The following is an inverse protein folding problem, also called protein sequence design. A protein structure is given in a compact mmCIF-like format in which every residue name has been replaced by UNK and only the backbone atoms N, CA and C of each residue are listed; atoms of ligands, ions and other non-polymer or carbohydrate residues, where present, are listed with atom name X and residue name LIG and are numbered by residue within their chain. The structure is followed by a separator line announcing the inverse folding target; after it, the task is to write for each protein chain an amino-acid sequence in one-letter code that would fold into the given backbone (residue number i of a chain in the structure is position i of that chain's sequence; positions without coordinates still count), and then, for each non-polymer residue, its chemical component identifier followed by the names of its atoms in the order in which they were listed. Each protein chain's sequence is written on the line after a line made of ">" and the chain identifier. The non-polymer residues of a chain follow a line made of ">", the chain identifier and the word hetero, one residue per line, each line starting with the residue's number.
data_IF_808923786275
#
_entry.id   IF_808923786275
#
_cell.length_a   1.000
_cell.length_b   1.000
_cell.length_c   1.000
_cell.angle_alpha   90.00
_cell.angle_beta   90.00
_cell.angle_gamma   90.00
#
_symmetry.space_group_name_H-M   'P 1'
#
loop_
_entity.id
_entity.type
_entity.pdbx_description
1 polymer ?
#
# COMPACT_ATOMS: atom_id res chain seq x y z
N UNK A 1 -17.45 8.01 4.18
CA UNK A 1 -17.80 9.62 3.92
C UNK A 1 -16.96 9.82 2.62
N UNK A 2 -16.87 10.82 2.41
CA UNK A 2 -16.27 11.75 1.33
C UNK A 2 -14.94 11.64 1.48
N UNK A 3 -14.35 11.70 2.42
CA UNK A 3 -12.82 11.81 3.16
C UNK A 3 -12.47 11.05 3.19
N UNK A 4 -12.97 9.24 2.55
CA UNK A 4 -12.36 8.38 3.12
C UNK A 4 -12.56 7.31 4.37
N UNK A 5 -13.47 8.09 5.44
CA UNK A 5 -13.21 7.71 6.84
C UNK A 5 -14.69 6.90 6.66
N UNK A 6 -13.90 5.61 7.35
CA UNK A 6 -15.20 4.57 7.64
C UNK A 6 -16.52 4.68 8.77
N UNK A 7 -17.55 5.13 8.45
CA UNK A 7 -18.52 5.98 9.24
C UNK A 7 -19.45 4.32 9.60
N UNK A 8 -19.59 3.40 9.31
CA UNK A 8 -20.35 2.46 9.28
C UNK A 8 -19.71 1.19 8.88
N UNK A 9 -19.66 -0.01 9.82
CA UNK A 9 -19.47 -1.16 8.95
C UNK A 9 -20.56 -1.94 9.59
N UNK A 10 -20.76 -3.54 8.81
CA UNK A 10 -21.30 -4.88 9.17
C UNK A 10 -20.08 -6.34 9.07
N UNK A 11 -20.20 -6.83 9.74
CA UNK A 11 -18.80 -8.23 9.57
C UNK A 11 -20.57 -9.38 9.78
N UNK A 12 -20.00 -10.14 9.02
CA UNK A 12 -20.93 -11.28 9.03
C UNK A 12 -20.92 -12.35 8.13
N UNK A 13 -21.42 -14.05 8.21
CA UNK A 13 -21.38 -14.58 6.96
C UNK A 13 -22.19 -14.51 6.01
N UNK A 14 -21.86 -14.97 4.94
CA UNK A 14 -22.70 -14.29 3.43
C UNK A 14 -22.82 -15.23 2.35
N UNK A 15 -23.90 -15.79 1.44
CA UNK A 15 -23.56 -16.31 0.32
C UNK A 15 -22.83 -15.09 -0.72
N UNK A 16 -22.34 -15.48 -1.66
CA UNK A 16 -22.00 -14.62 -2.84
C UNK A 16 -22.21 -15.56 -4.27
N UNK A 17 -22.78 -14.56 -5.27
CA UNK A 17 -22.32 -15.19 -6.51
C UNK A 17 -21.73 -14.03 -7.08
N UNK A 18 -20.49 -14.45 -8.03
CA UNK A 18 -19.79 -14.06 -8.82
C UNK A 18 -20.20 -13.93 -10.25
N UNK A 19 -20.43 -12.55 -10.58
CA UNK A 19 -21.42 -12.21 -11.55
C UNK A 19 -20.57 -12.00 -13.03
N UNK A 20 -19.20 -11.32 -12.50
CA UNK A 20 -17.81 -10.99 -13.32
C UNK A 20 -16.57 -11.91 -12.71
N UNK A 21 -15.93 -12.65 -13.41
CA UNK A 21 -14.54 -12.99 -13.04
C UNK A 21 -13.40 -12.01 -13.58
N UNK A 22 -13.39 -10.77 -12.94
CA UNK A 22 -11.92 -10.15 -13.47
C UNK A 22 -10.45 -10.28 -13.49
N UNK A 23 -9.60 -9.77 -14.68
CA UNK A 23 -8.46 -9.92 -14.33
C UNK A 23 -7.65 -8.45 -13.80
N UNK A 24 -6.56 -8.19 -13.34
CA UNK A 24 -6.24 -6.69 -12.76
C UNK A 24 -6.30 -6.32 -14.50
N UNK A 25 -5.43 -7.00 -15.47
CA UNK A 25 -5.43 -6.64 -16.68
C UNK A 25 -6.32 -6.11 -17.79
N UNK A 26 -7.44 -6.54 -17.20
CA UNK A 26 -8.72 -6.42 -18.37
C UNK A 26 -9.09 -5.00 -17.21
N UNK A 27 -8.97 -4.55 -16.04
CA UNK A 27 -9.63 -3.46 -15.57
C UNK A 27 -8.54 -2.35 -15.88
N UNK A 28 -7.61 -3.04 -15.85
CA UNK A 28 -6.54 -1.64 -16.21
C UNK A 28 -6.83 -1.03 -17.87
N UNK A 29 -6.97 -2.18 -18.51
CA UNK A 29 -7.48 -1.78 -20.12
C UNK A 29 -8.45 -0.82 -20.14
N UNK A 30 -9.93 -1.92 -19.32
CA UNK A 30 -11.03 -1.08 -19.71
C UNK A 30 -10.81 1.01 -18.85
N UNK A 31 -9.84 1.04 -18.06
CA UNK A 31 -9.15 2.12 -17.03
C UNK A 31 -8.82 2.93 -18.53
N UNK A 32 -7.79 2.21 -19.08
CA UNK A 32 -7.27 2.96 -20.16
C UNK A 32 -8.31 2.94 -21.56
N UNK A 33 -9.48 2.81 -21.30
CA UNK A 33 -10.10 2.93 -22.05
C UNK A 33 -10.61 2.20 -23.67
N UNK A 34 -9.92 1.19 -23.55
CA UNK A 34 -9.81 -0.08 -24.51
C UNK A 34 -11.25 -0.15 -24.80
N UNK A 35 -11.46 0.27 -25.93
CA UNK A 35 -13.18 0.11 -26.37
C UNK A 35 -13.79 -1.58 -26.12
N UNK A 36 -12.98 -2.72 -26.50
CA UNK A 36 -13.42 -3.86 -26.81
C UNK A 36 -14.03 -4.71 -25.00
N UNK A 37 -13.16 -4.29 -24.57
CA UNK A 37 -12.80 -4.42 -22.98
C UNK A 37 -14.24 -3.44 -22.47
N UNK A 38 -14.15 -2.17 -22.76
CA UNK A 38 -15.53 -1.76 -22.11
C UNK A 38 -17.18 -1.88 -22.79
N UNK A 39 -16.94 -2.42 -24.17
CA UNK A 39 -17.93 -3.27 -24.78
C UNK A 39 -18.31 -4.41 -24.38
N UNK A 40 -17.25 -5.58 -23.61
CA UNK A 40 -17.55 -7.03 -22.93
C UNK A 40 -17.90 -6.58 -21.61
N UNK A 41 -17.52 -5.48 -20.64
CA UNK A 41 -17.86 -5.13 -19.26
C UNK A 41 -18.55 -4.18 -19.26
N UNK A 42 -19.80 -3.70 -20.38
CA UNK A 42 -20.39 -2.54 -19.96
C UNK A 42 -20.94 -2.60 -19.00
N UNK A 43 -21.66 -3.81 -18.48
CA UNK A 43 -22.45 -3.78 -17.23
C UNK A 43 -21.91 -3.31 -15.97
N UNK A 44 -20.53 -3.28 -15.88
CA UNK A 44 -19.99 -3.03 -14.67
C UNK A 44 -19.17 -1.30 -15.13
N UNK A 45 -19.04 -1.27 -15.83
CA UNK A 45 -17.92 0.17 -16.37
C UNK A 45 -18.11 1.19 -15.23
N UNK A 46 -19.73 1.56 -14.84
CA UNK A 46 -19.79 2.19 -13.95
C UNK A 46 -19.51 1.81 -11.99
N UNK A 47 -19.68 0.75 -12.01
CA UNK A 47 -18.73 0.20 -10.60
C UNK A 47 -17.45 0.62 -10.42
N UNK A 48 -16.52 0.31 -11.96
CA UNK A 48 -15.20 0.21 -11.87
C UNK A 48 -14.80 1.64 -11.71
N UNK A 49 -15.53 2.79 -12.24
CA UNK A 49 -15.51 4.56 -12.43
C UNK A 49 -15.42 4.53 -10.70
N UNK A 50 -16.70 4.19 -10.04
CA UNK A 50 -16.97 4.58 -8.53
C UNK A 50 -15.90 4.14 -7.50
N UNK A 51 -14.83 2.49 -8.18
CA UNK A 51 -14.44 1.99 -7.74
C UNK A 51 -12.76 2.61 -7.30
N UNK A 52 -12.04 3.15 -8.71
CA UNK A 52 -11.10 3.86 -9.05
C UNK A 52 -11.23 5.04 -8.08
N UNK A 53 -12.66 6.53 -8.35
CA UNK A 53 -12.89 7.59 -7.40
C UNK A 53 -12.11 7.24 -6.06
N UNK A 54 -13.23 5.54 -4.97
CA UNK A 54 -13.10 5.40 -3.80
C UNK A 54 -11.33 5.11 -3.95
N UNK A 55 -10.74 4.41 -4.41
CA UNK A 55 -9.31 4.18 -4.51
C UNK A 55 -8.54 5.32 -4.13
N UNK A 56 -8.54 6.74 -4.94
CA UNK A 56 -7.85 7.99 -5.27
C UNK A 56 -8.28 8.64 -4.09
N UNK A 57 -9.60 8.52 -3.05
CA UNK A 57 -10.19 8.82 -1.86
C UNK A 57 -9.10 8.32 -0.69
N UNK A 58 -9.37 6.72 -0.72
CA UNK A 58 -8.21 6.05 -0.04
C UNK A 58 -7.25 6.40 0.00
N UNK A 59 -6.21 6.19 -0.73
CA UNK A 59 -4.60 6.51 -1.10
C UNK A 59 -4.40 8.01 -0.42
N UNK A 60 -5.42 9.24 -0.94
CA UNK A 60 -4.94 10.55 -0.49
C UNK A 60 -4.78 11.09 1.23
N UNK A 61 -6.23 9.71 1.54
CA UNK A 61 -6.28 9.49 2.98
C UNK A 61 -5.20 8.75 3.88
N UNK A 62 -4.66 7.48 3.57
CA UNK A 62 -3.18 7.25 3.62
C UNK A 62 -2.16 7.98 3.85
N UNK A 63 -2.00 8.51 2.65
CA UNK A 63 -0.98 9.67 2.72
C UNK A 63 -0.74 10.82 3.37
N UNK A 64 -2.40 11.39 3.87
CA UNK A 64 -2.50 12.66 4.88
C UNK A 64 -1.88 12.16 6.15
N UNK A 65 -2.19 10.60 6.34
CA UNK A 65 -1.90 10.28 7.80
C UNK A 65 -0.53 9.59 7.99
N UNK A 66 0.27 10.19 7.11
CA UNK A 66 2.12 9.59 6.82
C UNK A 66 2.19 8.31 6.56
N UNK A 67 1.33 7.60 5.34
CA UNK A 67 1.09 6.00 5.15
C UNK A 67 2.97 6.29 4.24
N UNK A 68 3.81 5.13 4.57
CA UNK A 68 5.21 5.30 4.05
C UNK A 68 4.37 4.53 2.46
N UNK A 69 4.91 4.75 1.63
CA UNK A 69 4.92 4.37 -0.35
C UNK A 69 6.17 3.24 -0.57
N UNK A 70 6.43 2.50 -0.73
CA UNK A 70 7.50 2.22 -0.98
C UNK A 70 7.50 1.23 -2.70
N UNK A 71 7.23 2.35 -3.22
CA UNK A 71 7.11 1.62 -4.68
C UNK A 71 8.57 0.91 -4.82
N UNK A 72 8.75 -0.65 -4.98
CA UNK A 72 9.83 -0.99 -5.51
C UNK A 72 9.32 -1.72 -6.70
N UNK A 73 10.47 -1.82 -7.43
CA UNK A 73 10.54 -2.42 -8.38
C UNK A 73 10.54 -3.97 -8.42
N UNK A 74 9.50 -4.39 -9.25
CA UNK A 74 9.56 -6.02 -8.42
C UNK A 74 9.80 -6.95 -10.04
N UNK A 75 10.54 -8.24 -10.11
CA UNK A 75 10.89 -8.95 -11.20
C UNK A 75 10.02 -9.72 -11.72
N UNK A 76 9.86 -9.78 -12.92
CA UNK A 76 8.27 -11.36 -13.10
C UNK A 76 8.90 -12.26 -13.93
N UNK A 77 9.25 -13.47 -13.19
CA UNK A 77 10.22 -14.41 -14.08
C UNK A 77 9.16 -15.16 -14.93
N UNK A 78 9.42 -14.88 -16.61
CA UNK A 78 8.75 -15.42 -17.41
C UNK A 78 9.26 -17.17 -17.37
N UNK A 79 8.37 -18.00 -17.26
CA UNK A 79 8.95 -19.44 -17.65
C UNK A 79 8.11 -19.88 -18.42
N UNK A 80 9.16 -21.01 -19.55
CA UNK A 80 8.46 -21.70 -20.44
C UNK A 80 7.58 -22.82 -19.86
N UNK A 81 7.03 -23.91 -21.01
CA UNK A 81 5.82 -25.04 -20.57
C UNK A 81 6.67 -25.89 -19.65
N UNK A 82 8.39 -25.72 -19.67
CA UNK A 82 8.81 -26.89 -19.07
C UNK A 82 9.11 -26.28 -17.92
N UNK A 83 8.78 -25.30 -17.49
CA UNK A 83 8.88 -24.45 -16.03
C UNK A 83 10.16 -24.02 -16.29
N UNK A 84 11.35 -23.78 -17.29
CA UNK A 84 12.34 -23.17 -16.91
C UNK A 84 12.52 -21.52 -17.10
N UNK A 85 13.15 -20.73 -16.88
CA UNK A 85 12.85 -19.41 -16.79
C UNK A 85 13.24 -18.92 -18.31
N UNK A 86 12.17 -18.03 -18.87
CA UNK A 86 12.68 -17.59 -20.30
C UNK A 86 13.04 -15.97 -20.63
N UNK A 87 12.63 -15.00 -19.53
CA UNK A 87 12.91 -13.50 -19.57
C UNK A 87 12.66 -13.36 -17.87
N UNK A 88 12.90 -12.28 -18.41
CA UNK A 88 12.59 -11.30 -16.56
C UNK A 88 12.31 -10.14 -16.98
N UNK A 89 11.01 -9.39 -17.13
CA UNK A 89 10.41 -8.53 -16.99
C UNK A 89 10.17 -7.89 -15.39
N UNK A 90 9.77 -6.68 -15.62
CA UNK A 90 9.77 -5.55 -14.75
C UNK A 90 7.77 -5.64 -14.60
N UNK A 91 7.70 -5.92 -13.45
CA UNK A 91 6.05 -6.16 -13.28
C UNK A 91 5.79 -4.89 -12.89
N UNK A 92 5.04 -4.48 -13.87
CA UNK A 92 3.91 -2.71 -13.85
C UNK A 92 2.78 -3.15 -12.87
N UNK A 93 2.64 -2.42 -12.10
CA UNK A 93 1.40 -2.19 -11.12
C UNK A 93 0.49 -0.84 -11.79
N UNK A 94 -0.55 -1.39 -12.00
CA UNK A 94 -1.55 -0.60 -12.24
C UNK A 94 -2.46 -0.03 -11.59
N UNK A 95 -3.72 0.78 -11.82
CA UNK A 95 -4.60 1.40 -11.20
C UNK A 95 -5.17 -0.04 -10.43
N UNK A 96 -5.44 -0.64 -11.50
CA UNK A 96 -6.50 -2.32 -10.62
C UNK A 96 -5.71 -2.45 -9.69
N UNK A 97 -4.56 -2.63 -9.50
CA UNK A 97 -3.76 -3.50 -8.53
C UNK A 97 -3.81 -2.84 -7.55
N UNK A 98 -3.45 -1.56 -7.29
CA UNK A 98 -3.31 -0.81 -6.62
C UNK A 98 -4.64 -0.39 -5.48
N UNK A 99 -6.13 -0.29 -6.35
CA UNK A 99 -7.47 -0.30 -5.95
C UNK A 99 -7.46 -1.31 -5.30
N UNK A 100 -7.27 -2.39 -5.43
CA UNK A 100 -7.67 -3.78 -4.97
C UNK A 100 -6.48 -3.82 -3.77
N UNK A 101 -5.36 -2.79 -3.76
CA UNK A 101 -4.37 -2.56 -2.21
C UNK A 101 -5.53 -1.82 -1.34
N UNK A 102 -5.71 -0.89 -1.58
CA UNK A 102 -6.80 0.52 -0.99
C UNK A 102 -8.05 -0.57 -0.31
N UNK A 103 -8.07 -1.01 -1.10
CA UNK A 103 -9.37 -1.92 -0.31
C UNK A 103 -9.45 -3.10 0.78
N UNK A 104 -8.41 -3.71 0.04
CA UNK A 104 -7.45 -4.76 1.68
C UNK A 104 -6.94 -4.07 2.60
N UNK A 105 -6.70 -2.91 2.59
CA UNK A 105 -5.95 -1.81 3.65
C UNK A 105 -7.23 -1.32 4.43
N UNK A 106 -8.03 -1.10 3.66
CA UNK A 106 -9.26 -0.60 4.67
C UNK A 106 -10.17 -1.70 5.22
N UNK A 107 -10.24 -2.79 4.66
CA UNK A 107 -10.69 -3.94 4.90
C UNK A 107 -10.60 -4.00 6.28
N UNK A 108 -9.00 -4.61 6.49
CA UNK A 108 -8.39 -5.14 7.60
C UNK A 108 -7.83 -4.11 8.58
N UNK A 109 -7.93 -3.20 8.06
CA UNK A 109 -8.12 -1.56 9.49
C UNK A 109 -9.42 -1.68 10.37
N UNK A 110 -10.68 -2.06 9.55
CA UNK A 110 -12.05 -1.61 10.10
C UNK A 110 -12.32 -3.21 10.45
N UNK A 111 -11.30 -4.18 9.67
CA UNK A 111 -11.50 -5.39 11.07
C UNK A 111 -10.68 -5.43 12.57
N UNK A 112 -9.67 -5.48 12.46
CA UNK A 112 -8.82 -5.11 13.11
C UNK A 112 -9.24 -4.02 14.18
N UNK A 113 -9.87 -3.07 13.87
CA UNK A 113 -10.52 -1.78 14.91
C UNK A 113 -11.64 -2.21 15.23
N UNK A 114 -12.21 -3.27 15.07
CA UNK A 114 -13.76 -3.25 15.25
C UNK A 114 -13.77 -4.75 16.48
N UNK A 115 -12.57 -5.67 16.47
CA UNK A 115 -12.34 -6.35 17.71
C UNK A 115 -11.40 -5.68 18.63
N UNK A 116 -10.53 -4.55 17.87
CA UNK A 116 -10.06 -3.66 19.60
C UNK A 116 -11.44 -2.98 20.17
N UNK A 117 -11.88 -2.18 19.29
CA UNK A 117 -13.45 -1.74 20.42
C UNK A 117 -14.37 -2.61 21.06
N UNK A 118 -14.60 -3.89 21.08
CA UNK A 118 -15.33 -4.59 20.91
C UNK A 118 -13.90 -5.78 22.49
N UNK A 119 -13.20 -5.32 22.85
CA UNK A 119 -11.64 -5.89 23.44
C UNK A 119 -11.94 -6.91 23.71
N UNK A 120 -12.02 -7.89 22.88
CA UNK A 120 -11.68 -9.71 22.12
C UNK A 120 -10.59 -9.28 21.72
N UNK A 121 -10.36 -10.91 22.19
CA UNK A 121 -8.85 -11.54 21.82
C UNK A 121 -8.69 -11.78 19.74
N UNK A 122 -7.62 -10.97 19.52
CA UNK A 122 -7.75 -10.61 18.04
C UNK A 122 -6.21 -10.98 17.84
N UNK A 123 -6.05 -11.17 16.28
CA UNK A 123 -4.48 -11.15 15.80
C UNK A 123 -4.25 -10.21 15.16
N UNK A 124 -3.27 -9.22 15.27
CA UNK A 124 -3.06 -7.54 15.19
C UNK A 124 -1.34 -8.18 14.15
N UNK A 125 -1.63 -7.59 12.67
CA UNK A 125 -0.21 -7.38 12.00
C UNK A 125 0.40 -5.86 12.80
N UNK A 126 1.53 -6.45 13.48
CA UNK A 126 2.10 -4.94 13.80
C UNK A 126 3.14 -4.51 12.87
N UNK A 127 3.63 -3.04 13.19
CA UNK A 127 4.86 -2.81 12.15
C UNK A 127 5.35 -1.90 13.42
N UNK A 128 6.15 -1.92 14.78
CA UNK A 128 6.70 -1.27 14.84
C UNK A 128 7.62 -0.04 14.43
N UNK A 129 7.87 1.17 14.79
CA UNK A 129 8.54 2.29 14.68
C UNK A 129 10.48 1.80 14.12
N UNK A 130 10.66 2.67 13.00
CA UNK A 130 12.45 1.99 12.83
C UNK A 130 13.06 2.40 14.21
N UNK A 131 14.16 1.28 14.32
CA UNK A 131 15.25 1.67 15.63
C UNK A 131 15.89 2.65 15.22
N UNK A 132 16.13 4.15 16.03
CA UNK A 132 17.01 4.94 16.20
C UNK A 132 18.14 4.92 15.41
N UNK A 133 18.98 3.85 15.62
CA UNK A 133 20.47 3.75 15.00
C UNK A 133 20.22 3.49 13.62
N UNK A 134 19.09 2.35 12.94
CA UNK A 134 19.42 1.96 11.39
C UNK A 134 18.85 3.50 10.97
N UNK A 135 17.73 3.82 11.31
CA UNK A 135 17.56 5.54 10.98
C UNK A 135 18.19 6.70 10.81
N UNK A 136 19.14 6.82 11.29
CA UNK A 136 20.57 7.68 11.71
C UNK A 136 21.50 6.83 10.51
N UNK A 137 21.55 5.55 10.45
CA UNK A 137 22.42 5.35 9.21
C UNK A 137 21.55 5.59 7.84
N UNK A 138 19.79 5.85 8.04
CA UNK A 138 19.32 6.25 6.31
C UNK A 138 19.66 8.09 6.69
N UNK A 139 19.65 8.27 7.31
CA UNK A 139 19.50 9.57 7.53
C UNK A 139 20.80 10.30 6.99
N UNK A 140 21.96 9.80 7.57
CA UNK A 140 23.30 9.94 7.43
C UNK A 140 23.30 9.56 5.76
N UNK A 141 23.49 8.61 5.41
CA UNK A 141 23.32 8.38 3.92
C UNK A 141 22.61 9.45 3.01
N UNK A 142 21.36 9.63 3.11
CA UNK A 142 20.53 10.54 2.56
C UNK A 142 21.30 12.11 2.57
N UNK A 143 22.11 12.60 3.71
CA UNK A 143 23.25 13.75 3.70
C UNK A 143 23.69 13.59 2.88
N UNK A 144 24.70 12.52 2.82
CA UNK A 144 26.06 12.31 1.91
C UNK A 144 25.35 12.89 0.48
N UNK A 145 23.63 12.58 -0.15
CA UNK A 145 23.38 12.85 -1.07
C UNK A 145 23.61 14.69 -1.37
N UNK A 146 23.44 15.27 -0.19
CA UNK A 146 23.09 16.82 -0.29
C UNK A 146 21.61 16.88 0.27
N UNK A 147 21.50 16.14 0.86
CA UNK A 147 19.59 16.20 1.24
C UNK A 147 19.30 16.47 2.27
N UNK A 148 18.72 17.80 3.06
CA UNK A 148 18.58 18.31 4.03
C UNK A 148 17.16 17.01 4.61
N UNK A 149 17.30 16.63 5.78
CA UNK A 149 16.70 15.76 6.46
C UNK A 149 16.49 16.63 7.70
N UNK A 150 15.10 16.53 7.64
CA UNK A 150 14.34 17.71 9.23
C UNK A 150 14.02 16.71 10.30
N UNK A 151 14.90 17.13 11.51
CA UNK A 151 14.81 16.04 12.25
C UNK A 151 16.10 15.04 12.45
N UNK A 152 15.71 14.30 14.00
CA UNK A 152 16.61 13.65 14.21
C UNK A 152 16.42 11.94 13.93
N UNK A 153 17.05 10.92 14.09
CA UNK A 153 16.26 9.33 14.12
C UNK A 153 15.60 9.43 15.26
N UNK A 154 15.40 9.93 16.14
CA UNK A 154 14.48 9.67 17.30
C UNK A 154 13.27 10.81 17.44
N UNK A 155 13.26 11.91 16.72
CA UNK A 155 12.34 12.60 16.46
C UNK A 155 11.46 13.17 14.72
N UNK A 156 11.95 12.20 14.02
CA UNK A 156 11.70 12.54 12.14
C UNK A 156 10.52 11.92 12.01
N UNK A 157 9.49 12.73 11.84
CA UNK A 157 7.97 12.11 11.68
C UNK A 157 7.86 11.41 10.19
N UNK A 158 6.84 10.17 10.56
CA UNK A 158 6.14 9.80 9.09
C UNK A 158 6.18 10.87 8.10
N UNK A 159 5.40 11.91 8.11
CA UNK A 159 5.55 13.15 7.22
C UNK A 159 6.62 13.65 6.45
N UNK A 160 7.97 13.78 7.65
CA UNK A 160 8.95 13.93 7.13
C UNK A 160 9.85 13.03 6.09
N UNK A 161 9.88 11.38 6.46
CA UNK A 161 10.44 10.73 5.40
C UNK A 161 9.58 10.71 4.24
N UNK A 162 8.37 10.88 4.27
CA UNK A 162 7.22 10.52 2.93
C UNK A 162 7.48 12.26 2.36
N UNK A 163 7.73 13.22 2.81
CA UNK A 163 8.27 14.15 2.04
C UNK A 163 9.59 14.37 1.59
N UNK A 164 10.62 13.76 1.98
CA UNK A 164 12.11 13.57 1.67
C UNK A 164 11.59 12.41 0.19
N UNK A 165 10.80 11.58 0.36
CA UNK A 165 11.07 10.58 -0.75
C UNK A 165 9.89 10.73 -2.09
N UNK A 166 9.01 12.02 -1.46
CA UNK A 166 8.48 12.55 -2.50
C UNK A 166 9.47 13.22 -3.67
N UNK A 167 10.27 14.51 -2.99
CA UNK A 167 11.18 14.97 -3.21
C UNK A 167 12.77 14.65 -4.47
N UNK A 168 13.05 13.14 -3.65
CA UNK A 168 13.97 12.66 -4.31
C UNK A 168 13.55 11.69 -5.62
N UNK A 169 11.61 11.47 -5.48
CA UNK A 169 11.40 10.09 -6.81
C UNK A 169 11.95 10.14 -8.24
N UNK A 170 12.13 11.15 -8.74
CA UNK A 170 12.56 11.38 -9.99
C UNK A 170 13.89 11.23 -10.08
N UNK A 171 15.01 11.66 -9.02
CA UNK A 171 16.22 11.58 -9.00
C UNK A 171 16.87 10.06 -8.85
N UNK A 172 18.23 10.11 -9.73
CA UNK A 172 18.95 8.65 -10.21
C UNK A 172 19.40 7.95 -9.35
N UNK A 173 19.25 8.44 -7.94
CA UNK A 173 19.33 7.85 -6.86
C UNK A 173 18.12 7.46 -5.76
N UNK A 174 16.95 7.34 -6.48
CA UNK A 174 15.80 7.13 -5.60
C UNK A 174 15.34 5.80 -5.12
N UNK A 175 15.79 5.33 -6.14
CA UNK A 175 15.76 3.31 -5.33
C UNK A 175 16.48 2.90 -4.61
N UNK A 176 17.81 3.61 -4.29
CA UNK A 176 18.86 3.31 -2.97
C UNK A 176 18.49 3.94 -1.87
N UNK A 177 17.84 5.00 -1.63
CA UNK A 177 17.32 5.76 -1.15
C UNK A 177 16.04 5.03 -0.57
N UNK A 178 15.38 4.59 -1.30
CA UNK A 178 14.19 3.92 -0.71
C UNK A 178 14.27 2.36 -0.24
N UNK A 179 15.79 1.94 -0.92
CA UNK A 179 15.58 0.39 -0.36
C UNK A 179 16.60 0.54 1.33
N UNK A 180 17.31 1.55 1.34
CA UNK A 180 17.79 2.21 2.55
C UNK A 180 17.05 2.10 3.58
N UNK A 181 15.75 3.06 3.05
CA UNK A 181 14.81 3.68 4.10
C UNK A 181 13.98 2.33 4.60
N UNK A 182 13.93 1.37 3.83
CA UNK A 182 12.67 -0.14 3.71
C UNK A 182 13.80 -0.76 4.98
N UNK A 183 15.05 -1.15 4.45
CA UNK A 183 15.88 -1.80 5.40
C UNK A 183 16.03 -1.04 6.60
N UNK A 184 16.03 0.22 6.72
CA UNK A 184 15.89 0.87 8.01
C UNK A 184 14.84 0.54 8.83
N UNK A 185 13.55 0.32 8.34
CA UNK A 185 12.15 -0.42 8.59
C UNK A 185 12.36 -1.86 9.84
N UNK A 186 11.48 -2.12 10.42
CA UNK A 186 10.98 -3.43 11.26
C UNK A 186 10.73 -4.03 10.41
N UNK A 187 10.69 -5.35 10.70
CA UNK A 187 9.94 -6.26 9.32
C UNK A 187 8.14 -6.29 10.62
N UNK A 188 7.13 -6.33 9.75
CA UNK A 188 5.76 -6.80 10.04
C UNK A 188 5.77 -8.09 10.92
N UNK A 189 5.15 -8.08 11.64
CA UNK A 189 4.79 -9.66 12.68
C UNK A 189 3.61 -9.57 12.88
N UNK A 190 2.54 -10.96 13.62
CA UNK A 190 1.74 -10.80 13.94
C UNK A 190 1.52 -10.67 15.59
N UNK A 191 0.82 -10.11 16.68
CA UNK A 191 0.85 -10.02 17.83
C UNK A 191 -0.34 -10.48 18.04
N UNK A 192 -1.32 -10.67 19.26
CA UNK A 192 -1.85 -10.54 20.34
C UNK A 192 -2.01 -9.32 21.05
N UNK A 193 -0.96 -8.48 21.04
CA UNK A 193 -1.15 -7.01 21.49
C UNK A 193 -1.21 -5.76 20.25
N UNK A 194 -1.67 -5.08 20.03
CA UNK A 194 -2.20 -4.04 19.46
C UNK A 194 -0.75 -2.96 19.72
N UNK A 195 0.29 -2.91 18.28
CA UNK A 195 1.10 -1.51 18.41
C UNK A 195 1.24 -0.68 17.49
N UNK A 196 -0.11 -0.84 16.71
CA UNK A 196 -0.53 0.14 15.51
C UNK A 196 0.71 -0.90 14.23
N UNK A 197 0.54 -0.27 13.38
CA UNK A 197 1.42 -0.25 11.90
C UNK A 197 2.22 0.70 11.29
N UNK A 198 3.26 0.89 11.89
CA UNK A 198 4.28 1.77 11.15
C UNK A 198 4.05 2.41 9.92
N UNK A 199 4.46 1.84 9.06
CA UNK A 199 4.20 1.63 7.68
C UNK A 199 3.00 2.38 7.18
N UNK A 200 1.84 1.88 7.53
CA UNK A 200 1.07 2.21 6.81
C UNK A 200 0.33 3.46 7.58
N UNK A 201 0.77 3.64 9.01
CA UNK A 201 0.15 5.45 9.55
C UNK A 201 -1.06 4.38 10.35
N UNK A 202 -1.01 3.30 10.35
CA UNK A 202 -2.67 2.99 10.72
C UNK A 202 -2.37 2.51 12.64
N UNK A 203 -3.27 2.88 13.00
CA UNK A 203 -3.54 3.04 14.56
C UNK A 203 -3.70 1.24 14.66
N UNK A 204 -4.65 0.61 13.78
CA UNK A 204 -5.56 -0.59 13.99
C UNK A 204 -4.90 -1.60 12.23
N UNK A 205 -4.40 -2.83 12.61
CA UNK A 205 -4.07 -3.29 11.12
C UNK A 205 -4.25 -5.11 11.80
N UNK A 206 -4.60 -5.91 10.79
CA UNK A 206 -4.42 -7.59 10.71
C UNK A 206 -4.33 -7.73 9.15
#
# INVERSE_FOLDING_TARGET
>A
DRKGKVVKHWIGQTVIKTTFRMTYSDVNDMIAGNQEKLATYKAIVPSVELMVKLHETLEAMRYKRGALNFDTSEAKIIVNKDGLPVDIQLRQRGIAERMIESFMLAANECVAEHFAKLDLPFIYRIHEEPKSEKLQKFIDYATSFGLTVYGTASSISQDALQNLMERVKDEPYADVLNMMLLRSMQQARYSEHNHGHYGLGAEFYT
#
